data_IF_113793342723
#
_entry.id   IF_113793342723
#
_cell.length_a   1.000
_cell.length_b   1.000
_cell.length_c   1.000
_cell.angle_alpha   90.00
_cell.angle_beta   90.00
_cell.angle_gamma   90.00
#
_symmetry.space_group_name_H-M   'P 1'
#
loop_
_entity.id
_entity.type
_entity.pdbx_description
1 polymer ?
#
# COMPACT_ATOMS: atom_id res chain seq x y z
N UNK A 1 -8.17 4.32 -0.40
CA UNK A 1 -6.70 2.95 0.29
C UNK A 1 -6.99 1.92 -0.69
N UNK A 2 -5.69 1.74 -1.38
CA UNK A 2 -5.57 0.32 -1.91
C UNK A 2 -5.87 -0.85 -1.32
N UNK A 3 -5.47 -1.10 0.13
CA UNK A 3 -5.76 -2.23 1.47
C UNK A 3 -7.77 -2.31 1.71
N UNK A 4 -8.11 -1.26 1.16
CA UNK A 4 -10.20 -1.18 1.87
C UNK A 4 -10.37 -2.06 0.69
N UNK A 5 -10.30 -2.08 -0.61
CA UNK A 5 -10.28 -2.88 -1.70
C UNK A 5 -9.74 -4.24 -1.47
N UNK A 6 -8.91 -4.69 -1.23
CA UNK A 6 -8.01 -5.59 -0.99
C UNK A 6 -9.01 -6.33 0.21
N UNK A 7 -9.49 -5.49 1.48
CA UNK A 7 -9.43 -6.36 2.52
C UNK A 7 -8.79 -6.37 3.66
N UNK A 8 -7.89 -5.08 3.33
CA UNK A 8 -6.68 -5.66 4.00
C UNK A 8 -6.01 -4.56 4.89
N UNK A 9 -5.83 -5.14 6.01
CA UNK A 9 -5.48 -4.21 7.60
C UNK A 9 -4.40 -3.65 7.27
N UNK A 10 -4.18 -2.14 7.91
CA UNK A 10 -2.70 -2.13 8.70
C UNK A 10 -1.32 -2.42 8.54
N UNK A 11 -1.93 -3.10 9.39
CA UNK A 11 -1.27 -4.73 9.92
C UNK A 11 -0.58 -5.51 8.81
N UNK A 12 -1.31 -6.04 7.79
CA UNK A 12 -1.02 -7.11 6.97
C UNK A 12 -0.53 -6.36 6.09
N UNK A 13 -1.24 -5.15 5.52
CA UNK A 13 -0.34 -4.28 4.66
C UNK A 13 1.19 -3.70 5.25
N UNK A 14 1.48 -3.61 6.41
CA UNK A 14 2.90 -3.51 6.83
C UNK A 14 3.18 -5.02 6.94
N UNK A 15 2.73 -5.99 7.16
CA UNK A 15 3.63 -6.95 7.33
C UNK A 15 4.36 -7.77 5.52
N UNK A 16 3.07 -7.24 4.52
CA UNK A 16 3.67 -7.85 3.17
C UNK A 16 4.34 -6.48 2.95
N UNK A 17 4.49 -5.21 3.31
CA UNK A 17 5.85 -4.42 2.97
C UNK A 17 6.88 -4.57 3.56
N UNK A 18 6.76 -5.21 4.69
CA UNK A 18 8.29 -5.23 5.70
C UNK A 18 8.53 -3.84 6.20
N UNK A 19 7.33 -2.64 6.47
CA UNK A 19 7.58 -1.75 6.72
C UNK A 19 6.59 -1.56 8.20
N UNK A 20 6.67 -0.93 9.35
CA UNK A 20 5.91 -0.66 10.22
C UNK A 20 4.56 -0.53 10.14
N UNK A 21 3.57 -0.54 10.97
CA UNK A 21 2.25 -0.22 10.60
C UNK A 21 2.17 1.17 10.69
N UNK A 22 3.10 2.07 11.78
CA UNK A 22 2.82 3.10 12.02
C UNK A 22 3.40 4.11 10.59
N UNK A 23 4.65 3.29 9.95
CA UNK A 23 5.00 4.03 8.27
C UNK A 23 3.55 4.09 7.40
N UNK A 24 2.95 2.78 7.28
CA UNK A 24 1.93 2.69 6.57
C UNK A 24 0.69 4.01 6.99
N UNK A 25 0.49 4.22 8.09
CA UNK A 25 -0.77 5.15 9.04
C UNK A 25 -0.07 6.36 8.54
N UNK A 26 1.14 6.59 8.29
CA UNK A 26 2.01 8.27 7.94
C UNK A 26 1.79 8.41 6.42
N UNK A 27 2.10 7.76 6.02
CA UNK A 27 1.44 7.62 4.44
C UNK A 27 0.74 7.09 3.98
N UNK A 28 -0.45 7.07 4.42
CA UNK A 28 -2.10 6.82 4.51
C UNK A 28 -2.01 8.41 4.97
N UNK A 29 -1.59 9.03 5.99
CA UNK A 29 -1.95 10.55 6.31
C UNK A 29 -1.12 11.68 5.39
N UNK A 30 -0.32 11.49 4.88
CA UNK A 30 0.36 12.19 3.84
C UNK A 30 1.62 12.84 5.11
N UNK A 31 2.15 12.33 5.90
CA UNK A 31 3.35 12.97 6.69
C UNK A 31 4.16 11.56 6.26
N UNK A 32 5.09 12.32 5.46
CA UNK A 32 6.39 11.56 5.25
C UNK A 32 6.78 10.35 5.43
N UNK A 33 6.44 9.64 3.97
CA UNK A 33 6.14 8.53 3.42
C UNK A 33 7.64 9.00 2.88
N UNK A 34 9.22 7.88 3.28
CA UNK A 34 10.04 8.34 2.43
C UNK A 34 9.49 7.03 1.10
N UNK A 35 10.51 8.01 -0.46
CA UNK A 35 10.17 7.15 -1.54
C UNK A 35 10.43 5.26 -1.65
N UNK A 36 11.26 5.17 -0.69
CA UNK A 36 11.50 3.87 -0.45
C UNK A 36 10.09 3.14 0.08
N UNK A 37 9.36 3.89 1.06
CA UNK A 37 8.93 3.25 1.89
C UNK A 37 7.27 2.86 0.58
N UNK A 38 6.96 3.97 0.32
CA UNK A 38 6.24 4.24 -1.00
C UNK A 38 6.39 3.04 -1.96
N UNK A 39 7.41 2.61 -2.46
CA UNK A 39 7.30 1.41 -3.31
C UNK A 39 7.42 0.18 -2.82
N UNK A 40 7.44 -0.06 -1.37
CA UNK A 40 7.72 -0.99 -0.60
C UNK A 40 6.27 -1.64 -0.53
N UNK A 41 5.25 -0.60 -0.49
CA UNK A 41 3.97 -1.16 -0.05
C UNK A 41 3.56 -0.87 -1.58
N UNK A 42 3.94 -0.26 -2.49
CA UNK A 42 3.21 -0.80 -4.03
C UNK A 42 3.72 -1.97 -4.16
N UNK A 43 4.88 -2.74 -4.20
CA UNK A 43 5.30 -3.64 -4.29
C UNK A 43 4.70 -4.88 -3.78
N UNK A 44 4.10 -4.65 -2.52
CA UNK A 44 3.36 -5.64 -1.56
C UNK A 44 1.94 -5.55 -2.03
N UNK A 45 1.46 -4.38 -2.50
CA UNK A 45 0.10 -4.59 -3.25
C UNK A 45 0.13 -5.48 -4.51
N UNK A 46 0.67 -5.17 -5.40
CA UNK A 46 1.37 -6.14 -6.67
C UNK A 46 1.58 -7.30 -6.50
N UNK A 47 1.98 -7.30 -5.27
CA UNK A 47 2.47 -8.94 -4.71
C UNK A 47 0.92 -9.66 -4.30
N UNK A 48 0.03 -8.85 -4.20
CA UNK A 48 -1.49 -9.86 -3.74
C UNK A 48 -1.90 -10.05 -5.35
N UNK A 49 -1.38 -9.61 -5.92
CA UNK A 49 -2.39 -10.09 -7.32
C UNK A 49 -3.74 -9.35 -8.11
N UNK A 50 -3.98 -8.75 -7.32
CA UNK A 50 -5.49 -8.30 -7.21
C UNK A 50 -5.34 -6.55 -7.28
N UNK A 51 -4.31 -6.15 -7.43
CA UNK A 51 -4.13 -4.49 -7.57
C UNK A 51 -2.97 -4.25 -8.63
N UNK A 52 -3.53 -2.92 -9.55
CA UNK A 52 -3.46 -3.05 -10.96
C UNK A 52 -2.84 -0.99 -10.58
N UNK A 53 -1.93 -0.59 -10.88
CA UNK A 53 -1.21 0.70 -10.23
C UNK A 53 -1.74 1.48 -12.12
N UNK A 54 -2.37 2.10 -12.14
CA UNK A 54 -2.31 2.97 -13.42
C UNK A 54 -2.13 4.57 -12.95
N UNK A 55 -1.01 4.12 -13.48
CA UNK A 55 0.28 5.41 -13.75
C UNK A 55 0.23 5.95 -11.60
N UNK A 56 0.41 7.56 -12.12
CA UNK A 56 0.28 8.29 -10.45
C UNK A 56 -1.00 8.38 -9.67
N UNK A 57 -2.11 8.12 -10.29
CA UNK A 57 -3.31 8.93 -9.68
C UNK A 57 -4.26 7.74 -9.15
N UNK A 58 -4.20 6.72 -9.93
CA UNK A 58 -5.43 5.52 -9.60
C UNK A 58 -4.83 4.14 -9.20
N UNK A 59 -5.49 3.80 -8.21
CA UNK A 59 -5.09 1.78 -7.75
C UNK A 59 -6.45 1.56 -7.85
N UNK A 60 -6.08 0.85 -8.93
CA UNK A 60 -7.28 -0.20 -9.43
C UNK A 60 -7.32 -1.75 -8.93
N UNK A 61 -8.38 -2.15 -8.03
CA UNK A 61 -8.10 -3.68 -7.69
C UNK A 61 -9.06 -4.43 -8.67
N UNK A 62 -8.93 -5.29 -9.37
CA UNK A 62 -9.65 -6.02 -10.18
C UNK A 62 -10.80 -7.07 -9.17
N UNK A 63 -11.60 -6.96 -9.18
CA UNK A 63 -12.66 -8.16 -8.37
C UNK A 63 -12.63 -9.56 -8.32
#
# INVERSE_FOLDING_TARGET
MARVGLDWTVRELADKAKVMPNTVSNFEKGRGAQTNTAKALEQALLSSGKVRFEGNNCVCIEE
#
